data_IF_511278059248
#
_entry.id   IF_511278059248
#
_cell.length_a   1.000
_cell.length_b   1.000
_cell.length_c   1.000
_cell.angle_alpha   90.00
_cell.angle_beta   90.00
_cell.angle_gamma   90.00
#
_symmetry.space_group_name_H-M   'P 1'
#
loop_
_entity.id
_entity.type
_entity.pdbx_description
1 polymer ?
#
# COMPACT_ATOMS: atom_id res chain seq x y z
N UNK A 1 -7.18 -39.72 -41.18
CA UNK A 1 -5.67 -39.26 -41.04
C UNK A 1 -5.04 -38.19 -39.33
N UNK A 2 -4.76 -39.00 -39.11
CA UNK A 2 -4.24 -38.03 -37.29
C UNK A 2 -3.08 -37.38 -37.65
N UNK A 3 -3.08 -35.77 -37.74
CA UNK A 3 -2.55 -34.86 -37.72
C UNK A 3 -2.06 -34.65 -36.35
N UNK A 4 -0.60 -35.23 -35.88
CA UNK A 4 -0.18 -34.47 -34.20
C UNK A 4 0.35 -32.52 -34.65
N UNK A 5 0.23 -32.12 -34.39
CA UNK A 5 0.66 -30.85 -34.21
C UNK A 5 1.15 -30.59 -32.51
N UNK A 6 2.01 -31.12 -32.10
CA UNK A 6 2.97 -30.42 -31.66
C UNK A 6 3.01 -28.65 -30.84
N UNK A 7 3.09 -28.84 -29.70
CA UNK A 7 3.36 -27.36 -28.51
C UNK A 7 3.92 -26.28 -29.16
N UNK A 8 3.16 -25.51 -28.98
CA UNK A 8 3.72 -23.91 -28.77
C UNK A 8 3.71 -23.23 -27.52
N UNK A 9 4.35 -23.70 -26.30
CA UNK A 9 4.14 -22.54 -25.32
C UNK A 9 4.35 -20.90 -25.78
N UNK A 10 4.02 -20.28 -26.30
CA UNK A 10 4.04 -19.19 -25.94
C UNK A 10 3.61 -18.12 -24.69
N UNK A 11 4.66 -18.16 -23.61
CA UNK A 11 5.25 -17.72 -22.39
C UNK A 11 5.56 -16.45 -22.77
N UNK A 12 5.39 -15.05 -22.53
CA UNK A 12 6.40 -14.06 -22.55
C UNK A 12 5.43 -13.10 -23.57
N UNK A 13 4.83 -11.96 -23.77
CA UNK A 13 4.86 -10.62 -22.51
C UNK A 13 3.91 -10.26 -21.96
N UNK A 14 3.26 -10.74 -20.23
CA UNK A 14 2.06 -10.18 -19.90
C UNK A 14 2.59 -8.60 -19.44
N UNK A 15 1.37 -7.55 -20.44
CA UNK A 15 1.13 -6.02 -19.69
C UNK A 15 0.87 -6.09 -18.82
N UNK A 16 1.72 -6.70 -17.55
CA UNK A 16 1.67 -6.45 -15.97
C UNK A 16 2.56 -5.38 -16.23
N UNK A 17 1.79 -4.20 -16.07
CA UNK A 17 2.69 -3.22 -15.15
C UNK A 17 1.84 -3.59 -13.90
N UNK A 18 3.08 -4.59 -13.28
CA UNK A 18 2.91 -4.75 -11.91
C UNK A 18 3.04 -3.53 -11.27
N UNK A 19 2.56 -2.30 -10.82
CA UNK A 19 3.20 -1.50 -9.80
C UNK A 19 3.74 -2.44 -8.58
N UNK A 20 4.99 -3.12 -8.60
CA UNK A 20 6.20 -3.39 -8.14
C UNK A 20 5.72 -2.44 -6.79
N UNK A 21 4.39 -2.13 -5.79
CA UNK A 21 4.70 -1.35 -5.07
C UNK A 21 5.62 -1.96 -3.56
N UNK A 22 6.81 -0.75 -3.71
CA UNK A 22 8.19 -1.70 -3.24
C UNK A 22 8.07 -2.12 -2.14
N UNK A 23 8.81 -3.13 -1.25
CA UNK A 23 8.40 -4.24 -0.16
C UNK A 23 8.18 -3.15 1.26
N UNK A 24 8.57 -1.69 1.31
CA UNK A 24 8.16 -0.73 2.48
C UNK A 24 6.20 -0.21 1.93
N UNK A 25 5.82 -0.11 1.46
CA UNK A 25 4.56 0.39 0.51
C UNK A 25 3.55 -0.89 1.06
N UNK A 26 4.23 -1.90 0.97
CA UNK A 26 3.41 -3.08 1.56
C UNK A 26 3.33 -3.40 2.85
N UNK A 27 4.04 -2.88 3.49
CA UNK A 27 4.69 -3.56 4.72
C UNK A 27 3.99 -1.93 5.57
N UNK A 28 3.93 -0.75 5.12
CA UNK A 28 3.13 0.33 5.63
C UNK A 28 1.93 0.02 5.31
N UNK A 29 1.06 -0.06 4.44
CA UNK A 29 -0.25 -0.42 4.07
C UNK A 29 -0.87 -1.31 5.23
N UNK A 30 -0.29 -2.39 5.58
CA UNK A 30 -0.26 -3.81 6.23
C UNK A 30 -0.07 -3.13 7.92
N UNK A 31 0.62 -2.44 8.14
CA UNK A 31 0.88 -1.66 9.52
C UNK A 31 -0.42 -0.38 9.67
N UNK A 32 -1.17 0.23 8.87
CA UNK A 32 -1.91 1.14 8.35
C UNK A 32 -3.06 0.47 8.65
N UNK A 33 -2.87 -0.83 8.11
CA UNK A 33 -4.70 -1.23 8.35
C UNK A 33 -4.52 -2.01 9.84
N UNK A 34 -3.54 -2.16 10.15
CA UNK A 34 -4.13 -2.38 11.83
C UNK A 34 -3.51 -1.61 12.54
N UNK A 35 -2.99 -0.42 12.53
CA UNK A 35 -3.30 0.90 13.35
C UNK A 35 -4.77 1.67 13.33
N UNK A 36 -5.09 1.04 12.13
CA UNK A 36 -6.33 2.15 12.00
C UNK A 36 -7.78 0.40 11.95
N UNK A 37 -7.49 -0.54 12.36
CA UNK A 37 -8.24 -1.46 12.54
C UNK A 37 -9.05 -1.08 14.45
N UNK A 38 -8.72 -0.62 15.08
CA UNK A 38 -8.96 0.00 16.51
C UNK A 38 -9.92 1.21 16.45
N UNK A 39 -10.10 1.80 14.89
CA UNK A 39 -10.78 2.85 15.09
C UNK A 39 -12.49 2.92 14.07
N UNK A 40 -12.73 1.27 14.10
CA UNK A 40 -13.60 0.85 12.99
C UNK A 40 -13.63 1.51 11.62
N UNK A 41 -12.63 2.15 10.92
CA UNK A 41 -12.46 2.74 10.18
C UNK A 41 -13.53 2.28 8.49
N UNK A 42 -14.39 2.17 8.38
CA UNK A 42 -15.30 1.71 6.72
C UNK A 42 -14.84 1.16 5.75
N UNK A 43 -13.60 1.60 5.73
CA UNK A 43 -12.39 1.29 4.44
C UNK A 43 -10.94 1.69 4.61
N UNK A 44 -11.05 0.43 5.36
CA UNK A 44 -9.23 0.66 6.17
C UNK A 44 -8.22 0.51 5.12
N UNK A 45 -9.02 -0.45 4.09
CA UNK A 45 -7.79 -0.76 3.12
C UNK A 45 -7.53 0.54 1.84
N UNK A 46 -8.66 0.71 1.50
CA UNK A 46 -8.68 2.06 0.01
C UNK A 46 -7.85 2.89 0.92
N UNK A 47 -8.30 3.47 2.70
CA UNK A 47 -7.69 4.97 3.22
C UNK A 47 -6.24 4.63 3.26
N UNK A 48 -6.03 3.22 3.66
CA UNK A 48 -4.52 3.02 4.00
C UNK A 48 -3.41 3.04 2.89
N UNK A 49 -4.31 2.78 1.28
CA UNK A 49 -3.51 2.53 0.32
C UNK A 49 -3.32 3.99 -0.12
N UNK A 50 -4.66 5.06 -0.44
CA UNK A 50 -4.18 6.46 -0.40
C UNK A 50 -3.04 7.04 0.63
N UNK A 51 -2.73 6.51 1.77
CA UNK A 51 -2.19 7.46 2.77
C UNK A 51 -0.96 6.61 2.31
N UNK A 52 -0.39 5.57 2.00
CA UNK A 52 1.01 4.85 1.82
C UNK A 52 1.16 5.34 0.31
N UNK A 53 0.19 6.05 -0.70
CA UNK A 53 0.40 6.67 -2.01
C UNK A 53 0.91 7.99 -1.77
N UNK A 54 0.43 8.93 -1.28
CA UNK A 54 0.77 9.69 -0.48
C UNK A 54 1.37 10.39 -0.28
N UNK A 55 2.17 9.38 0.59
CA UNK A 55 3.86 9.44 1.05
C UNK A 55 4.89 9.36 0.26
N UNK A 56 6.10 10.01 0.65
CA UNK A 56 7.67 9.40 0.18
C UNK A 56 8.57 8.06 0.35
N UNK A 57 8.96 7.78 0.02
CA UNK A 57 9.74 6.40 0.51
C UNK A 57 10.34 6.99 2.04
N UNK A 58 11.06 7.38 1.87
CA UNK A 58 11.02 7.83 3.71
C UNK A 58 10.70 8.07 4.64
N UNK A 59 9.14 8.73 3.80
CA UNK A 59 8.34 8.78 5.03
C UNK A 59 7.77 7.37 5.18
N UNK A 60 7.17 6.66 4.11
CA UNK A 60 7.06 5.21 4.35
C UNK A 60 7.82 4.32 5.24
N UNK A 61 8.70 4.06 5.30
CA UNK A 61 10.34 4.15 5.90
C UNK A 61 10.25 4.45 7.42
N UNK A 62 10.25 5.53 7.78
CA UNK A 62 10.29 6.33 8.94
C UNK A 62 8.54 5.73 9.66
N UNK A 63 7.56 5.64 9.01
CA UNK A 63 6.27 5.33 9.08
C UNK A 63 6.20 3.76 9.53
N UNK A 64 6.68 2.73 9.06
CA UNK A 64 6.96 1.12 9.08
C UNK A 64 7.63 1.27 10.64
N UNK A 65 8.33 2.53 11.07
CA UNK A 65 9.05 2.00 12.62
C UNK A 65 8.39 2.81 13.66
N UNK A 66 7.17 3.99 13.69
CA UNK A 66 6.95 4.63 14.35
C UNK A 66 5.78 4.21 15.14
N UNK A 67 6.03 3.60 16.47
CA UNK A 67 5.18 3.10 17.55
C UNK A 67 4.32 4.17 18.38
N UNK A 68 4.62 5.29 18.58
CA UNK A 68 3.91 6.67 18.73
C UNK A 68 3.53 7.94 17.73
N UNK A 69 2.40 7.60 17.03
CA UNK A 69 1.71 8.72 16.14
C UNK A 69 2.08 10.45 16.76
N UNK A 70 1.97 10.66 17.38
CA UNK A 70 1.99 11.84 17.82
C UNK A 70 3.13 12.47 18.12
N UNK A 71 4.32 11.95 18.38
CA UNK A 71 5.34 12.10 18.74
C UNK A 71 6.30 12.25 17.26
N UNK A 72 6.06 10.98 16.69
CA UNK A 72 6.87 10.45 15.43
C UNK A 72 6.37 10.65 14.14
N UNK A 73 5.48 10.96 14.13
CA UNK A 73 4.73 11.05 13.05
C UNK A 73 5.13 12.43 11.73
N UNK A 74 5.72 12.47 11.00
CA UNK A 74 5.99 13.96 10.48
C UNK A 74 4.66 14.67 9.71
N UNK A 75 5.27 15.90 9.70
CA UNK A 75 4.06 16.96 9.58
C UNK A 75 3.60 16.26 7.80
N UNK A 76 4.22 15.35 6.57
CA UNK A 76 3.80 14.80 5.35
C UNK A 76 2.88 13.65 5.86
N UNK A 77 3.05 12.98 6.79
CA UNK A 77 1.92 11.90 7.20
C UNK A 77 1.09 12.82 8.20
N UNK A 78 0.82 13.30 8.92
CA UNK A 78 -0.32 14.12 9.58
C UNK A 78 -1.15 14.53 8.73
N UNK A 79 -0.56 15.40 7.60
CA UNK A 79 -1.11 15.83 6.37
C UNK A 79 -1.85 14.91 4.91
N UNK A 80 -1.44 13.89 5.05
CA UNK A 80 -1.81 12.90 3.82
C UNK A 80 -2.95 12.24 4.96
N UNK A 81 -2.41 11.92 6.43
CA UNK A 81 -3.88 11.14 7.35
C UNK A 81 -4.89 11.56 6.94
N UNK A 82 -4.47 13.02 7.29
CA UNK A 82 -6.22 14.30 7.54
C UNK A 82 -6.43 14.03 5.57
N UNK A 83 -6.22 13.60 4.98
CA UNK A 83 -6.59 13.60 3.67
C UNK A 83 -7.44 12.46 3.80
N UNK A 84 -6.58 11.23 3.51
CA UNK A 84 -7.05 9.63 3.73
C UNK A 84 -8.21 9.67 4.79
N UNK A 85 -7.99 10.12 5.80
CA UNK A 85 -8.21 9.59 7.15
C UNK A 85 -9.54 10.49 7.50
N UNK A 86 -10.55 11.51 6.67
CA UNK A 86 -11.19 12.58 7.49
C UNK A 86 -12.00 12.14 8.33
N UNK A 87 -12.91 11.01 8.59
CA UNK A 87 -13.08 10.47 9.90
C UNK A 87 -12.46 10.11 10.95
N UNK A 88 -11.22 10.56 11.04
CA UNK A 88 -10.55 10.56 12.45
C UNK A 88 -9.94 11.69 12.58
N UNK A 89 -10.22 12.54 12.21
CA UNK A 89 -9.98 14.15 12.24
C UNK A 89 -10.69 14.97 13.54
#
# INVERSE_FOLDING_TARGET
MKKIVAITFAVLMGSAAAFAEGPVKEAAKTKCVADVAQYEVKDADGQCQCFVDGLSEPALEAYTKITDWESQATDEMKQVAGKCFPELQ
#
